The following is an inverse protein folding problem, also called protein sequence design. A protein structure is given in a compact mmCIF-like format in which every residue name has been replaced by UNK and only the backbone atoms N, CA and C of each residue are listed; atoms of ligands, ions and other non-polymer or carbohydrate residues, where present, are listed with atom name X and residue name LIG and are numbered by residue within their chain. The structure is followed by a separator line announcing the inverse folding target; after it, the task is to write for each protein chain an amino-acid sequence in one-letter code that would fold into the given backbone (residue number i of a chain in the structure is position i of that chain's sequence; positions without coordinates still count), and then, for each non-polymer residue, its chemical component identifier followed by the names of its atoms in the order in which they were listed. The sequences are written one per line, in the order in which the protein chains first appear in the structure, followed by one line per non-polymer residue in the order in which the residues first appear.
data_IF_498009079707
#
_entry.id   IF_498009079707
#
_cell.length_a   1.000
_cell.length_b   1.000
_cell.length_c   1.000
_cell.angle_alpha   90.00
_cell.angle_beta   90.00
_cell.angle_gamma   90.00
#
_symmetry.space_group_name_H-M   'P 1'
#
loop_
_entity.id
_entity.type
_entity.pdbx_description
1 polymer ?
#
# COMPACT_ATOMS: atom_id res chain seq x y z
N UNK A 1 -21.04 -7.26 -36.17
CA UNK A 1 -21.20 -6.76 -34.89
C UNK A 1 -19.74 -6.46 -34.09
N UNK A 2 -18.99 -7.83 -34.51
CA UNK A 2 -17.77 -8.05 -33.27
C UNK A 2 -16.99 -6.71 -33.37
N UNK A 3 -16.33 -6.10 -34.22
CA UNK A 3 -15.29 -4.85 -34.56
C UNK A 3 -15.94 -3.86 -33.94
N UNK A 4 -16.98 -3.27 -33.44
CA UNK A 4 -17.44 -2.61 -32.64
C UNK A 4 -16.72 -2.87 -30.90
N UNK A 5 -17.19 -3.80 -30.59
CA UNK A 5 -16.73 -4.69 -29.17
C UNK A 5 -15.22 -4.44 -29.09
N UNK A 6 -14.47 -5.12 -29.74
CA UNK A 6 -13.07 -5.22 -29.54
C UNK A 6 -12.19 -3.45 -29.85
N UNK A 7 -13.25 -2.68 -29.73
CA UNK A 7 -12.40 -0.94 -30.40
C UNK A 7 -12.45 -0.37 -28.83
N UNK A 8 -13.82 -0.53 -28.05
CA UNK A 8 -14.10 -0.12 -27.07
C UNK A 8 -13.42 -0.67 -25.58
N UNK A 9 -13.20 -2.28 -25.96
CA UNK A 9 -12.11 -3.12 -25.41
C UNK A 9 -10.86 -2.83 -25.33
N UNK A 10 -10.30 -2.04 -25.93
CA UNK A 10 -8.74 -2.04 -25.74
C UNK A 10 -8.74 -0.72 -25.37
N UNK A 11 -9.79 0.18 -25.85
CA UNK A 11 -9.42 1.81 -25.09
C UNK A 11 -9.63 1.76 -24.07
N UNK A 12 -10.84 1.54 -22.87
CA UNK A 12 -10.79 1.21 -21.48
C UNK A 12 -9.22 0.56 -20.52
N UNK A 13 -9.18 -0.72 -21.67
CA UNK A 13 -7.72 -1.45 -21.13
C UNK A 13 -6.51 -0.30 -21.00
N UNK A 14 -6.42 0.45 -22.58
CA UNK A 14 -5.28 1.41 -22.02
C UNK A 14 -5.40 2.47 -21.18
N UNK A 15 -6.36 2.58 -20.96
CA UNK A 15 -6.90 4.07 -19.84
C UNK A 15 -6.52 3.21 -18.35
N UNK A 16 -6.76 2.13 -18.18
CA UNK A 16 -6.45 1.29 -16.78
C UNK A 16 -4.69 1.55 -16.68
N UNK A 17 -4.12 0.77 -17.83
CA UNK A 17 -2.96 1.14 -17.44
C UNK A 17 -2.42 2.47 -18.17
N UNK A 18 -2.71 3.74 -17.90
CA UNK A 18 -1.98 4.73 -17.61
C UNK A 18 -2.29 5.25 -16.45
N UNK A 19 -3.21 4.69 -15.74
CA UNK A 19 -3.86 5.17 -14.54
C UNK A 19 -2.74 4.67 -13.49
N UNK A 20 -1.35 5.32 -12.40
CA UNK A 20 -1.42 5.04 -11.30
C UNK A 20 -1.90 4.50 -10.70
N UNK A 21 -2.98 4.81 -10.01
CA UNK A 21 -3.74 4.42 -8.91
C UNK A 21 -4.43 3.50 -9.34
N UNK A 22 -5.10 2.63 -10.53
CA UNK A 22 -5.78 1.91 -10.99
C UNK A 22 -4.77 0.96 -11.20
N UNK A 23 -3.25 0.69 -11.77
CA UNK A 23 -2.38 -0.22 -11.78
C UNK A 23 -1.66 -0.42 -10.01
N UNK A 24 -1.93 0.19 -9.33
CA UNK A 24 -1.68 0.03 -7.83
C UNK A 24 -2.89 -0.43 -6.74
N UNK A 25 -3.64 -0.39 -7.09
CA UNK A 25 -4.92 -1.05 -6.97
C UNK A 25 -4.88 -2.23 -7.11
N UNK A 26 -4.76 -2.76 -8.79
CA UNK A 26 -5.08 -3.83 -9.22
C UNK A 26 -3.59 -4.73 -8.84
N UNK A 27 -2.72 -4.33 -8.57
CA UNK A 27 -1.34 -4.96 -7.72
C UNK A 27 -1.62 -5.40 -7.01
N UNK A 28 -1.95 -4.31 -5.67
CA UNK A 28 -2.66 -4.83 -3.93
C UNK A 28 -3.43 -5.98 -3.68
N UNK A 29 -4.37 -5.63 -5.06
CA UNK A 29 -5.77 -7.10 -5.08
C UNK A 29 -4.68 -8.27 -5.53
N UNK A 30 -4.19 -7.99 -6.59
CA UNK A 30 -3.61 -9.54 -7.16
C UNK A 30 -2.49 -10.35 -5.98
N UNK A 31 -1.73 -9.25 -5.49
CA UNK A 31 -0.69 -9.93 -4.53
C UNK A 31 -1.54 -10.58 -3.43
N UNK A 32 -2.43 -9.89 -2.77
CA UNK A 32 -3.34 -10.49 -1.83
C UNK A 32 -4.15 -11.43 -2.47
N UNK A 33 -4.58 -11.95 -3.68
CA UNK A 33 -5.29 -13.25 -4.05
C UNK A 33 -3.69 -14.05 -4.37
N UNK A 34 -3.37 -13.62 -4.79
CA UNK A 34 -1.83 -14.60 -5.07
C UNK A 34 -1.54 -15.37 -3.63
N UNK A 35 -1.64 -14.60 -2.77
CA UNK A 35 -1.15 -15.19 -1.87
C UNK A 35 -1.81 -15.86 -0.50
N UNK A 36 -3.44 -15.21 -0.49
CA UNK A 36 -4.61 -16.09 -0.19
C UNK A 36 -4.40 -17.42 -0.69
N UNK A 37 -4.60 -17.47 -2.05
CA UNK A 37 -4.49 -18.80 -2.75
C UNK A 37 -3.28 -19.58 -2.17
N UNK A 38 -2.09 -19.15 -2.43
CA UNK A 38 -0.69 -19.90 -1.43
C UNK A 38 -0.90 -20.25 -0.45
N UNK A 39 -2.05 -19.67 0.61
CA UNK A 39 -2.49 -19.81 1.93
C UNK A 39 -3.46 -21.04 1.75
N UNK A 40 -3.84 -20.67 1.46
CA UNK A 40 -5.16 -21.74 0.91
C UNK A 40 -6.39 -20.77 1.51
N UNK A 41 -6.17 -19.68 2.46
CA UNK A 41 -6.84 -19.53 3.05
C UNK A 41 -6.88 -17.56 2.87
N UNK A 42 -7.87 -17.29 1.82
CA UNK A 42 -8.15 -15.77 1.80
C UNK A 42 -8.40 -14.78 2.87
N UNK A 43 -9.15 -15.34 3.75
CA UNK A 43 -9.70 -14.82 5.16
C UNK A 43 -8.39 -13.93 6.15
N UNK A 44 -7.98 -15.37 5.95
CA UNK A 44 -6.39 -14.66 6.59
C UNK A 44 -5.08 -15.14 5.60
N UNK A 45 -4.76 -14.40 4.84
CA UNK A 45 -3.70 -14.95 4.33
C UNK A 45 -2.36 -15.01 4.12
N UNK A 46 -2.37 -13.97 5.56
CA UNK A 46 -0.76 -14.32 6.61
C UNK A 46 -0.75 -14.95 7.87
N UNK A 47 -1.82 -15.91 7.33
CA UNK A 47 -1.37 -16.78 9.09
C UNK A 47 -0.11 -17.23 8.47
N UNK A 48 0.48 -17.74 9.61
CA UNK A 48 1.74 -17.95 9.98
C UNK A 48 2.06 -19.87 9.99
N UNK A 49 2.74 -19.93 8.91
CA UNK A 49 3.50 -21.60 8.39
C UNK A 49 4.15 -21.94 7.60
N UNK A 50 3.46 -20.62 6.37
CA UNK A 50 4.49 -20.50 5.11
C UNK A 50 5.55 -19.78 5.04
N UNK A 51 7.07 -20.49 4.75
CA UNK A 51 8.58 -20.00 5.09
C UNK A 51 8.27 -18.48 3.75
N UNK A 52 7.43 -18.39 2.82
CA UNK A 52 7.71 -17.29 2.38
C UNK A 52 6.95 -16.10 2.56
N UNK A 53 5.89 -16.19 3.86
CA UNK A 53 5.53 -15.06 4.52
C UNK A 53 6.87 -14.39 5.18
N UNK A 54 7.60 -15.12 6.02
CA UNK A 54 8.41 -14.88 7.09
C UNK A 54 9.56 -14.09 6.65
N UNK A 55 9.80 -13.96 5.13
CA UNK A 55 10.84 -13.49 4.12
C UNK A 55 10.18 -11.96 3.93
N UNK A 56 8.89 -12.00 3.76
CA UNK A 56 8.43 -10.47 3.34
C UNK A 56 7.29 -9.82 4.54
N UNK A 57 6.95 -10.40 5.51
CA UNK A 57 5.96 -9.83 6.21
C UNK A 57 7.54 -8.99 7.30
N UNK A 58 7.15 -7.53 7.85
CA UNK A 58 7.50 -6.99 9.01
C UNK A 58 7.13 -7.41 10.35
N UNK A 59 7.46 -8.42 10.93
CA UNK A 59 6.94 -8.71 12.28
C UNK A 59 8.10 -9.07 13.36
N UNK A 60 9.25 -8.66 13.28
CA UNK A 60 10.62 -8.87 14.14
C UNK A 60 10.76 -7.65 15.26
N UNK A 61 10.44 -7.57 16.29
CA UNK A 61 11.19 -6.67 17.34
C UNK A 61 12.05 -6.70 17.67
N UNK A 62 13.08 -6.05 17.92
CA UNK A 62 12.74 -4.00 17.65
C UNK A 62 12.87 -3.49 16.62
N UNK A 63 13.59 -4.45 15.93
CA UNK A 63 13.89 -4.02 14.40
C UNK A 63 13.88 -5.38 13.40
N UNK A 64 13.50 -5.17 12.21
CA UNK A 64 13.69 -5.81 11.17
C UNK A 64 14.91 -6.90 11.25
N UNK A 65 14.58 -8.02 10.82
CA UNK A 65 15.80 -8.85 10.59
C UNK A 65 16.25 -8.79 9.06
N UNK A 66 14.90 -8.53 8.62
CA UNK A 66 15.14 -8.73 7.12
C UNK A 66 15.06 -7.47 6.53
N UNK A 67 15.68 -6.52 5.92
CA UNK A 67 15.32 -5.08 6.08
C UNK A 67 14.70 -4.61 4.28
N UNK A 68 14.51 -5.55 3.83
CA UNK A 68 13.53 -5.05 2.97
C UNK A 68 11.96 -5.28 3.24
N UNK A 69 12.13 -6.00 4.42
CA UNK A 69 10.66 -6.28 4.65
C UNK A 69 9.65 -4.69 4.86
N UNK A 70 10.48 -3.69 5.53
CA UNK A 70 9.79 -2.02 4.89
C UNK A 70 9.54 -2.15 3.89
N UNK A 71 9.83 -2.75 2.28
CA UNK A 71 9.58 -2.43 1.59
C UNK A 71 8.20 -3.29 1.18
N UNK A 72 8.03 -4.84 1.03
CA UNK A 72 7.51 -5.40 0.97
C UNK A 72 6.20 -5.56 1.81
N UNK A 73 6.11 -5.56 3.04
CA UNK A 73 5.22 -4.92 3.93
C UNK A 73 3.76 -4.28 3.37
N UNK A 74 4.42 -3.26 2.82
CA UNK A 74 3.47 -2.31 1.84
C UNK A 74 2.56 -2.98 1.13
N UNK A 75 2.75 -4.40 0.21
CA UNK A 75 2.00 -5.06 -0.25
C UNK A 75 1.28 -6.09 -0.07
N UNK A 76 1.67 -6.53 2.06
CA UNK A 76 0.69 -7.33 2.18
C UNK A 76 -0.34 -6.99 3.01
N UNK A 77 -1.43 -7.67 3.17
CA UNK A 77 -2.58 -7.48 4.07
C UNK A 77 -3.51 -8.38 4.63
N UNK A 78 -3.58 -8.53 5.72
CA UNK A 78 -3.80 -9.50 6.69
C UNK A 78 -5.28 -9.90 6.71
N UNK A 79 -6.34 -9.13 6.06
CA UNK A 79 -7.50 -9.35 5.93
C UNK A 79 -8.35 -8.49 4.71
N UNK A 80 -9.60 -8.96 4.63
CA UNK A 80 -10.04 -8.37 3.63
C UNK A 80 -10.42 -7.27 3.32
N UNK A 81 -10.74 -6.79 4.65
CA UNK A 81 -11.18 -5.47 5.24
C UNK A 81 -10.24 -4.51 5.44
N UNK A 82 -9.00 -4.86 5.30
CA UNK A 82 -7.76 -4.61 5.60
C UNK A 82 -7.57 -4.28 4.19
N UNK A 83 -7.18 -4.95 2.81
CA UNK A 83 -6.82 -4.37 1.85
C UNK A 83 -8.21 -3.73 1.03
N UNK A 84 -9.38 -4.07 1.43
CA UNK A 84 -10.87 -3.05 0.69
C UNK A 84 -11.14 -1.83 1.02
N UNK A 85 -10.36 -1.55 2.64
CA UNK A 85 -10.24 0.08 3.17
C UNK A 85 -8.81 0.58 2.49
N UNK A 86 -7.81 -0.20 2.05
CA UNK A 86 -6.78 0.69 1.43
C UNK A 86 -7.14 1.11 -0.25
N UNK A 87 -7.09 -0.22 -0.59
CA UNK A 87 -7.83 0.34 -1.97
C UNK A 87 -8.96 1.27 -2.25
N UNK A 88 -9.97 1.29 -1.46
CA UNK A 88 -11.05 2.35 -1.20
C UNK A 88 -10.21 3.70 -1.29
N UNK A 89 -9.86 4.16 -0.60
CA UNK A 89 -9.20 4.93 -0.19
C UNK A 89 -7.80 5.52 -0.93
N UNK A 90 -7.29 4.82 -1.49
CA UNK A 90 -6.24 4.67 -2.56
C UNK A 90 -6.74 4.99 -3.91
N UNK A 91 -8.04 4.18 -4.27
CA UNK A 91 -9.03 5.26 -5.96
C UNK A 91 -9.63 6.23 -5.31
N UNK A 92 -10.06 6.57 -4.17
CA UNK A 92 -10.72 8.20 -4.05
C UNK A 92 -9.33 9.02 -4.20
N UNK A 93 -8.49 9.38 -3.00
CA UNK A 93 -7.12 9.93 -3.02
C UNK A 93 -6.29 9.63 -4.39
N UNK A 94 -6.05 8.73 -4.54
CA UNK A 94 -5.15 8.13 -5.83
C UNK A 94 -5.38 9.39 -7.24
N UNK A 95 -6.91 8.98 -7.28
CA UNK A 95 -6.89 9.78 -8.58
C UNK A 95 -7.27 11.67 -8.44
N UNK A 96 -7.78 11.49 -7.08
CA UNK A 96 -7.52 13.28 -7.34
C UNK A 96 -6.06 13.62 -7.25
N UNK A 97 -5.04 13.00 -6.63
CA UNK A 97 -3.48 13.60 -6.81
C UNK A 97 -3.22 12.96 -8.16
N UNK A 98 -3.70 12.19 -8.91
CA UNK A 98 -3.48 11.61 -10.17
C UNK A 98 -3.51 13.22 -11.26
N UNK A 99 -4.70 13.69 -10.91
CA UNK A 99 -5.13 15.33 -11.75
C UNK A 99 -3.83 16.21 -11.40
N UNK A 100 -3.83 16.10 -10.40
CA UNK A 100 -2.53 17.35 -9.76
C UNK A 100 -1.09 17.23 -10.32
N UNK A 101 -0.47 16.12 -10.09
CA UNK A 101 0.66 15.42 -10.14
C UNK A 101 0.87 14.50 -11.27
N UNK A 102 2.23 14.79 -11.78
CA UNK A 102 2.94 13.66 -12.85
C UNK A 102 2.82 12.21 -12.53
N UNK A 103 2.51 11.53 -13.23
CA UNK A 103 3.04 9.91 -12.44
C UNK A 103 3.74 9.62 -11.87
N UNK A 104 5.32 10.44 -12.10
CA UNK A 104 6.01 9.72 -11.63
C UNK A 104 6.25 10.42 -10.13
N UNK A 105 5.55 11.56 -9.74
CA UNK A 105 5.47 12.26 -8.57
C UNK A 105 4.44 11.22 -7.71
N UNK A 106 3.54 10.93 -8.64
CA UNK A 106 2.15 10.21 -7.91
C UNK A 106 3.32 8.62 -7.54
N UNK A 107 3.33 7.76 -7.98
CA UNK A 107 4.41 6.69 -7.58
C UNK A 107 5.71 7.25 -6.51
N UNK A 108 6.43 8.63 -6.50
CA UNK A 108 7.17 8.50 -5.76
C UNK A 108 6.66 8.79 -4.11
N UNK A 109 5.25 9.87 -4.41
CA UNK A 109 4.45 9.92 -3.23
C UNK A 109 4.35 8.29 -2.38
N UNK A 110 4.00 7.75 -3.54
CA UNK A 110 3.18 6.10 -2.68
C UNK A 110 4.12 5.17 -2.32
N UNK A 111 5.50 5.45 -2.26
CA UNK A 111 6.80 4.77 -2.19
C UNK A 111 7.30 5.57 -0.96
N UNK A 112 7.79 7.03 -1.42
CA UNK A 112 8.64 7.20 -0.22
C UNK A 112 7.13 7.28 1.34
N UNK A 113 6.03 7.69 1.41
CA UNK A 113 5.19 7.59 2.12
C UNK A 113 4.83 6.27 2.87
N UNK A 114 4.97 5.30 1.86
CA UNK A 114 4.85 4.13 2.15
C UNK A 114 6.37 3.66 2.94
N UNK A 115 6.95 3.60 2.98
CA UNK A 115 8.68 3.88 3.72
C UNK A 115 8.50 4.72 4.84
N UNK A 116 8.23 5.59 4.51
CA UNK A 116 8.14 6.02 5.92
C UNK A 116 7.15 6.12 6.89
N UNK A 117 5.82 5.39 6.73
CA UNK A 117 5.19 4.36 7.81
C UNK A 117 5.79 3.20 7.97
N UNK A 118 6.53 2.58 7.18
CA UNK A 118 7.19 1.21 7.79
C UNK A 118 8.34 1.81 8.73
N UNK A 119 9.17 2.63 8.83
CA UNK A 119 9.76 2.81 9.15
C UNK A 119 9.62 3.39 10.91
N UNK A 120 8.35 4.19 10.60
CA UNK A 120 7.17 4.60 11.60
C UNK A 120 7.47 4.03 12.54
N UNK A 121 6.83 2.45 12.10
CA UNK A 121 6.71 1.48 12.80
C UNK A 121 8.00 0.88 13.77
N UNK A 122 8.95 0.81 12.56
CA UNK A 122 10.12 0.09 13.35
C UNK A 122 10.74 1.08 14.63
N UNK A 123 10.01 2.45 14.12
CA UNK A 123 10.49 3.93 15.63
C UNK A 123 9.68 3.44 16.43
N UNK A 124 8.25 3.00 16.53
CA UNK A 124 7.50 2.89 17.50
C UNK A 124 7.80 1.53 18.40
N UNK A 125 8.39 0.36 18.12
CA UNK A 125 8.57 -1.05 18.32
C UNK A 125 10.11 -0.87 18.86
N UNK A 126 10.63 -0.13 18.70
CA UNK A 126 12.38 0.70 19.33
C UNK A 126 12.09 0.94 20.54
N UNK A 127 11.16 2.38 20.57
CA UNK A 127 10.63 2.84 21.95
C UNK A 127 9.85 1.87 22.47
N UNK A 128 8.80 1.10 22.16
CA UNK A 128 8.69 0.21 22.91
C UNK A 128 9.46 -0.70 23.77
N UNK A 129 10.23 -1.13 23.00
CA UNK A 129 11.41 -1.76 23.82
C UNK A 129 12.17 -1.31 24.41
N UNK A 130 12.50 -0.09 24.54
CA UNK A 130 13.24 0.70 25.18
C UNK A 130 12.65 0.92 26.88
N UNK A 131 11.00 1.54 26.53
CA UNK A 131 10.17 1.57 27.17
C UNK A 131 9.91 0.35 28.37
N UNK A 132 9.90 -0.89 27.91
CA UNK A 132 9.39 -2.15 28.46
C UNK A 132 10.77 -2.62 29.23
N UNK A 133 11.60 -1.82 28.75
CA UNK A 133 12.77 -2.55 30.09
C UNK A 133 13.87 -3.77 29.03
N UNK A 134 13.88 -3.80 28.05
CA UNK A 134 14.18 -4.52 26.96
C UNK A 134 13.23 -5.79 26.37
N UNK A 135 12.49 -6.13 26.76
CA UNK A 135 10.87 -6.51 26.53
C UNK A 135 10.79 -6.87 24.94
N UNK A 136 10.79 -7.30 23.98
CA UNK A 136 10.22 -7.55 23.10
C UNK A 136 8.64 -8.10 22.97
N UNK A 137 8.21 -6.95 21.93
CA UNK A 137 6.55 -7.84 21.85
C UNK A 137 6.87 -7.55 20.06
N UNK A 138 6.74 -8.87 19.86
CA UNK A 138 6.60 -8.99 18.43
C UNK A 138 5.11 -8.56 17.70
N UNK A 139 5.11 -7.36 16.97
CA UNK A 139 4.07 -6.88 16.58
C UNK A 139 3.99 -7.00 14.77
N UNK A 140 3.16 -6.89 14.01
CA UNK A 140 3.67 -7.24 12.77
C UNK A 140 3.06 -5.91 11.96
N UNK A 141 3.94 -4.69 11.49
CA UNK A 141 4.05 -4.19 10.27
C UNK A 141 3.00 -4.73 8.83
N UNK A 142 1.88 -4.67 8.33
CA UNK A 142 1.64 -4.86 6.74
C UNK A 142 0.71 -3.90 6.69
N UNK A 143 0.36 -3.57 5.14
CA UNK A 143 -0.59 -2.72 4.50
C UNK A 143 0.04 -1.53 4.02
N UNK A 144 -0.31 -1.32 3.07
CA UNK A 144 -0.64 -0.09 1.66
C UNK A 144 -1.07 1.21 2.85
N UNK A 145 -0.70 1.31 4.03
CA UNK A 145 -1.95 2.31 4.90
C UNK A 145 -1.05 3.64 5.31
N UNK A 146 0.44 3.64 4.88
CA UNK A 146 1.35 4.38 5.49
C UNK A 146 1.69 5.35 3.91
N UNK A 147 1.46 4.44 2.83
CA UNK A 147 1.35 5.06 1.35
C UNK A 147 0.06 5.69 0.87
N UNK A 148 -0.94 5.26 1.42
CA UNK A 148 -2.29 5.69 1.05
C UNK A 148 -2.45 6.86 1.85
N UNK A 149 -1.89 7.29 3.47
CA UNK A 149 -2.35 8.36 4.05
C UNK A 149 -1.43 9.27 3.78
N UNK A 150 0.22 9.35 2.86
CA UNK A 150 0.53 9.99 2.05
C UNK A 150 -0.06 10.63 1.08
N UNK A 151 -0.33 9.95 -0.30
CA UNK A 151 -1.25 10.36 -1.02
C UNK A 151 -2.43 11.29 -0.28
N UNK A 152 -3.22 10.56 0.51
CA UNK A 152 -4.58 11.43 1.02
C UNK A 152 -3.92 13.01 1.42
N UNK A 153 -2.72 12.85 2.30
CA UNK A 153 -2.20 14.26 2.52
C UNK A 153 -1.41 15.00 1.29
N UNK A 154 -1.11 14.71 0.53
CA UNK A 154 -0.28 15.14 -0.48
C UNK A 154 -1.42 15.79 -1.63
N UNK A 155 -2.45 15.08 -1.86
CA UNK A 155 -3.70 15.17 -2.58
C UNK A 155 -4.68 16.73 -1.58
N UNK A 156 -4.79 16.11 -0.50
CA UNK A 156 -5.89 17.61 -0.03
C UNK A 156 -4.76 18.82 0.13
N UNK A 157 -3.49 18.53 0.49
CA UNK A 157 -2.54 19.59 0.62
C UNK A 157 -2.10 20.64 -0.48
N UNK A 158 -1.67 19.70 -1.27
CA UNK A 158 -1.85 20.51 -2.90
C UNK A 158 -2.97 21.14 -3.02
N UNK A 159 -4.27 20.82 -3.03
CA UNK A 159 -5.74 20.94 -3.23
C UNK A 159 -5.57 22.79 -2.48
N UNK A 160 -5.22 22.39 -1.56
CA UNK A 160 -5.65 23.57 -0.41
C UNK A 160 -4.50 24.72 -1.15
N UNK A 161 -3.46 24.33 -1.73
CA UNK A 161 -2.72 25.29 -1.77
C UNK A 161 -2.90 25.72 -3.14
N UNK A 162 -3.52 25.45 -3.68
CA UNK A 162 -3.76 25.77 -5.22
C UNK A 162 -4.76 27.21 -5.21
N UNK A 163 -6.22 26.16 -3.99
CA UNK A 163 -7.37 27.10 -4.15
C UNK A 163 -6.74 28.63 -3.55
N UNK A 164 -5.39 28.80 -2.07
CA UNK A 164 -5.31 29.71 -1.94
C UNK A 164 -4.39 30.84 -2.66
N UNK A 165 -3.93 30.28 -3.86
CA UNK A 165 -3.25 30.74 -4.96
C UNK A 165 -3.79 31.46 -5.85
N UNK A 166 -5.58 31.27 -5.88
CA UNK A 166 -5.78 31.52 -7.19
C UNK A 166 -7.17 32.59 -6.06
N UNK A 167 -7.10 33.26 -5.33
CA UNK A 167 -7.65 34.26 -4.58
C UNK A 167 -6.76 35.46 -4.81
#
# INVERSE_FOLDING_TARGET
MESASESDGSRWAKAILRSPTAIFSLILIAIYTIIGAIVGNIFDPLSTGNILLYLLVQCDAPTPIFPWTVLTAIFLHASILHIASNVFFLLFFGFILEEQVSKSRWVTTFFITGLVGSLGFVGYDVLGYLLSGGTPTIDCAVGASGAVYGIMGTAVGLKVVLLLSSS
#
